data_IF_469554355223
#
_entry.id   IF_469554355223
#
_cell.length_a   1.000
_cell.length_b   1.000
_cell.length_c   1.000
_cell.angle_alpha   90.00
_cell.angle_beta   90.00
_cell.angle_gamma   90.00
#
_symmetry.space_group_name_H-M   'P 1'
#
loop_
_entity.id
_entity.type
_entity.pdbx_description
1 polymer ?
#
# COMPACT_ATOMS: atom_id res chain seq x y z
N UNK A 1 9.83 -37.66 -34.87
CA UNK A 1 10.18 -38.57 -34.23
C UNK A 1 9.87 -37.74 -32.84
N UNK A 2 8.79 -36.99 -32.75
CA UNK A 2 8.01 -36.71 -31.27
C UNK A 2 7.87 -37.32 -30.43
N UNK A 3 8.34 -37.64 -29.21
CA UNK A 3 7.66 -38.31 -28.02
C UNK A 3 6.11 -37.30 -27.74
N UNK A 4 5.14 -38.07 -27.99
CA UNK A 4 4.07 -37.76 -27.54
C UNK A 4 3.92 -37.10 -26.19
N UNK A 5 4.69 -37.86 -25.45
CA UNK A 5 5.00 -37.11 -23.65
C UNK A 5 6.02 -36.89 -23.54
N UNK A 6 6.25 -35.82 -22.19
CA UNK A 6 7.11 -35.06 -21.70
C UNK A 6 8.52 -35.83 -21.21
N UNK A 7 9.18 -35.20 -21.75
CA UNK A 7 10.82 -35.92 -21.00
C UNK A 7 10.92 -35.18 -19.69
N UNK A 8 11.08 -35.96 -18.56
CA UNK A 8 11.58 -35.54 -17.45
C UNK A 8 12.89 -35.08 -17.11
N UNK A 9 12.95 -33.98 -16.94
CA UNK A 9 14.17 -33.11 -16.69
C UNK A 9 14.42 -32.72 -14.84
N UNK A 10 14.79 -33.66 -14.19
CA UNK A 10 15.19 -33.02 -13.18
C UNK A 10 16.16 -32.54 -12.89
N UNK A 11 16.23 -31.27 -12.46
CA UNK A 11 17.62 -30.43 -11.51
C UNK A 11 17.72 -30.81 -10.11
N UNK A 12 19.01 -31.94 -10.00
CA UNK A 12 19.85 -32.03 -8.98
C UNK A 12 19.90 -30.90 -8.78
N UNK A 13 19.30 -30.28 -7.24
CA UNK A 13 19.46 -29.04 -7.35
C UNK A 13 20.94 -28.32 -7.08
N UNK A 14 20.73 -26.83 -6.26
CA UNK A 14 22.28 -26.29 -5.63
C UNK A 14 21.93 -26.55 -4.37
N UNK A 15 23.59 -26.65 -3.73
CA UNK A 15 22.96 -26.10 -2.26
C UNK A 15 23.29 -25.10 -1.78
N UNK A 16 22.22 -24.25 -1.40
CA UNK A 16 22.70 -22.72 -1.55
C UNK A 16 22.94 -22.09 -0.07
N UNK A 17 23.90 -21.46 0.43
CA UNK A 17 24.75 -21.56 1.80
C UNK A 17 24.46 -19.61 1.98
N UNK A 18 24.38 -18.80 2.96
CA UNK A 18 24.78 -18.14 3.19
C UNK A 18 25.81 -17.61 3.33
N UNK A 19 27.08 -16.12 2.53
CA UNK A 19 28.09 -16.38 2.56
C UNK A 19 29.34 -16.57 3.90
N UNK A 20 28.54 -16.68 4.85
CA UNK A 20 29.33 -16.90 6.07
C UNK A 20 28.95 -18.34 6.67
N UNK A 21 28.09 -19.28 5.87
CA UNK A 21 28.46 -20.61 5.86
C UNK A 21 29.63 -21.96 5.93
N UNK A 22 30.07 -22.59 6.96
CA UNK A 22 30.81 -23.16 6.65
C UNK A 22 30.94 -25.02 6.09
N UNK A 23 29.26 -25.06 5.84
CA UNK A 23 28.88 -26.73 5.21
C UNK A 23 29.35 -27.26 4.42
N UNK A 24 30.13 -28.25 4.26
CA UNK A 24 30.89 -28.64 3.54
C UNK A 24 30.59 -28.96 1.90
N UNK A 25 28.90 -28.84 1.61
CA UNK A 25 28.19 -28.96 0.83
C UNK A 25 28.08 -27.48 0.08
N UNK A 26 28.03 -26.76 0.60
CA UNK A 26 28.13 -24.89 -0.24
C UNK A 26 29.22 -25.12 -1.04
N UNK A 27 28.71 -24.53 -2.35
CA UNK A 27 29.73 -24.56 -3.30
C UNK A 27 30.99 -23.78 -3.10
N UNK A 28 31.08 -22.82 -1.77
CA UNK A 28 32.20 -22.20 -1.72
C UNK A 28 32.33 -21.90 0.21
N UNK A 29 32.47 -22.86 0.85
CA UNK A 29 32.24 -22.89 2.14
C UNK A 29 33.26 -22.00 2.59
N UNK A 30 32.99 -20.85 3.59
CA UNK A 30 33.80 -20.13 3.89
C UNK A 30 35.08 -20.77 5.16
N UNK A 31 36.06 -20.41 4.99
CA UNK A 31 37.03 -21.10 6.28
C UNK A 31 37.40 -20.28 6.94
N UNK A 32 36.80 -21.12 8.19
CA UNK A 32 37.01 -20.01 9.77
C UNK A 32 38.12 -19.57 10.34
N UNK A 33 39.44 -20.37 9.57
CA UNK A 33 40.36 -20.03 10.15
C UNK A 33 40.92 -19.16 9.78
N UNK A 34 40.79 -18.49 7.98
CA UNK A 34 41.76 -17.06 7.47
C UNK A 34 40.24 -16.01 7.11
N UNK A 35 38.97 -16.62 7.30
CA UNK A 35 37.68 -15.47 6.71
C UNK A 35 37.38 -15.23 7.98
N UNK A 36 37.27 -14.15 8.22
CA UNK A 36 36.21 -13.63 9.64
C UNK A 36 34.96 -13.76 8.94
N UNK A 37 33.97 -13.40 9.65
CA UNK A 37 32.69 -13.34 9.25
C UNK A 37 32.45 -11.90 8.59
N UNK A 38 31.65 -11.93 7.45
CA UNK A 38 31.30 -10.82 6.82
C UNK A 38 29.56 -10.48 7.48
N UNK A 39 28.68 -10.77 8.16
CA UNK A 39 27.47 -10.98 8.64
C UNK A 39 26.61 -9.98 7.36
N UNK A 40 27.16 -10.22 6.60
CA UNK A 40 26.31 -9.87 5.49
C UNK A 40 24.64 -10.06 5.05
N UNK A 41 24.19 -11.35 5.75
CA UNK A 41 22.85 -11.37 6.11
C UNK A 41 22.45 -13.04 6.45
N UNK A 42 21.51 -13.13 7.82
CA UNK A 42 20.88 -14.29 7.97
C UNK A 42 21.59 -15.75 7.55
N UNK A 43 21.78 -16.05 8.50
CA UNK A 43 22.26 -17.81 8.28
C UNK A 43 21.35 -18.77 7.70
N UNK A 44 21.98 -19.25 6.68
CA UNK A 44 21.47 -20.50 6.18
C UNK A 44 22.15 -21.34 4.98
N UNK A 45 21.33 -22.68 5.41
CA UNK A 45 21.80 -23.35 4.50
C UNK A 45 20.81 -24.38 4.22
N UNK A 46 20.65 -25.23 2.45
CA UNK A 46 18.87 -25.75 2.44
C UNK A 46 19.53 -26.49 1.16
N UNK A 47 19.07 -27.39 0.55
CA UNK A 47 19.47 -28.22 -0.36
C UNK A 47 18.12 -27.60 -1.49
N UNK A 48 18.11 -26.68 -2.85
CA UNK A 48 17.12 -26.32 -3.37
C UNK A 48 17.09 -27.14 -5.00
N UNK A 49 15.96 -28.26 -4.59
CA UNK A 49 15.51 -29.01 -5.42
C UNK A 49 14.68 -28.44 -7.05
N UNK A 50 14.96 -28.79 -7.97
CA UNK A 50 13.69 -28.27 -9.16
C UNK A 50 12.79 -29.80 -9.92
N UNK A 51 11.50 -30.00 -9.35
CA UNK A 51 11.05 -30.69 -10.93
C UNK A 51 10.31 -29.94 -12.08
N UNK A 52 11.16 -30.88 -13.39
CA UNK A 52 10.60 -30.36 -14.26
C UNK A 52 10.63 -31.40 -15.35
N UNK A 53 10.24 -30.93 -16.73
CA UNK A 53 9.79 -31.91 -17.43
C UNK A 53 9.52 -30.95 -18.93
N UNK A 54 10.27 -31.15 -19.92
CA UNK A 54 10.56 -30.73 -21.32
C UNK A 54 9.77 -31.25 -21.82
N UNK A 55 8.63 -31.35 -22.82
CA UNK A 55 7.73 -31.48 -23.95
C UNK A 55 8.97 -30.47 -25.32
N UNK A 56 8.90 -31.03 -26.34
CA UNK A 56 9.17 -30.82 -27.56
C UNK A 56 8.46 -30.04 -28.30
N UNK A 57 8.90 -28.73 -28.33
CA UNK A 57 7.95 -27.69 -29.34
C UNK A 57 7.84 -28.47 -30.56
N UNK A 58 6.33 -28.65 -30.93
CA UNK A 58 5.86 -29.24 -32.44
C UNK A 58 5.59 -27.64 -33.35
N UNK A 59 6.30 -27.47 -34.28
CA UNK A 59 6.11 -27.29 -35.66
C UNK A 59 5.15 -26.15 -35.66
N UNK A 60 3.94 -26.67 -35.15
CA UNK A 60 2.31 -25.97 -35.31
C UNK A 60 2.50 -24.73 -34.46
N UNK A 61 3.41 -25.04 -33.05
CA UNK A 61 3.10 -23.40 -32.34
C UNK A 61 4.20 -22.55 -32.84
N UNK A 62 4.89 -22.35 -33.61
CA UNK A 62 5.74 -21.68 -34.72
C UNK A 62 5.14 -21.13 -36.10
N UNK A 63 3.79 -21.73 -36.18
CA UNK A 63 3.00 -21.44 -37.76
C UNK A 63 1.83 -21.32 -37.23
N UNK A 64 0.99 -21.57 -35.79
CA UNK A 64 0.24 -20.61 -35.23
C UNK A 64 -0.07 -20.53 -34.01
N UNK A 65 -1.21 -19.92 -33.55
CA UNK A 65 -1.43 -20.10 -32.20
C UNK A 65 -2.05 -21.24 -31.86
N UNK A 66 -1.39 -21.84 -30.20
CA UNK A 66 -1.35 -22.52 -29.33
C UNK A 66 -2.14 -22.44 -28.18
N UNK A 67 -3.09 -22.95 -27.03
CA UNK A 67 -3.52 -22.92 -26.24
C UNK A 67 -2.99 -23.79 -25.17
N UNK A 68 -1.62 -22.92 -24.18
CA UNK A 68 -1.08 -23.19 -23.12
C UNK A 68 -2.31 -23.00 -22.14
N UNK A 69 -2.32 -24.00 -20.96
CA UNK A 69 -3.17 -23.97 -19.70
C UNK A 69 -2.36 -24.51 -18.55
N UNK A 70 -2.43 -23.83 -17.24
CA UNK A 70 -1.87 -24.35 -16.54
C UNK A 70 -2.97 -24.20 -15.50
N UNK A 71 -3.30 -25.50 -14.81
CA UNK A 71 -4.59 -25.37 -13.48
C UNK A 71 -3.14 -25.39 -12.06
N UNK A 72 -3.89 -25.23 -11.22
CA UNK A 72 -3.09 -25.31 -10.06
C UNK A 72 -4.29 -24.94 -9.17
N UNK A 73 -4.33 -26.14 -8.43
CA UNK A 73 -5.48 -26.45 -7.26
C UNK A 73 -4.18 -26.78 -6.04
N UNK A 74 -4.33 -25.64 -5.18
CA UNK A 74 -3.54 -25.79 -3.50
C UNK A 74 -4.27 -26.91 -2.73
N UNK A 75 -3.65 -27.25 -1.87
CA UNK A 75 -3.84 -28.51 -0.38
C UNK A 75 -3.58 -29.24 -0.41
N UNK A 76 -3.43 -30.74 0.12
CA UNK A 76 -3.02 -31.73 0.32
C UNK A 76 -3.52 -32.50 -0.83
N UNK A 77 -4.48 -32.45 -0.61
CA UNK A 77 -4.98 -33.19 -2.52
C UNK A 77 -4.95 -32.25 -3.51
N UNK A 78 -4.13 -31.09 -3.66
CA UNK A 78 -3.97 -30.53 -4.95
C UNK A 78 -3.03 -31.26 -5.86
N UNK A 79 -2.64 -30.37 -6.86
CA UNK A 79 -1.61 -30.29 -8.08
C UNK A 79 -1.70 -29.21 -8.66
N UNK A 80 -0.21 -29.44 -9.73
CA UNK A 80 -0.19 -28.06 -10.82
C UNK A 80 -0.30 -29.07 -11.79
N UNK A 81 -1.12 -28.77 -12.77
CA UNK A 81 -1.06 -29.34 -13.98
C UNK A 81 -0.70 -28.50 -15.47
N UNK A 82 -0.01 -29.01 -16.32
CA UNK A 82 0.23 -27.97 -17.50
C UNK A 82 -0.37 -28.89 -18.39
N UNK A 83 -1.26 -28.14 -19.23
CA UNK A 83 -2.00 -28.80 -20.61
C UNK A 83 -1.57 -27.91 -21.68
N UNK A 84 -1.80 -29.03 -22.77
CA UNK A 84 -1.73 -28.22 -24.36
C UNK A 84 -2.85 -28.56 -25.09
N UNK A 85 -3.53 -27.48 -25.94
CA UNK A 85 -4.44 -27.60 -26.46
C UNK A 85 -5.48 -28.74 -25.76
N UNK A 86 -6.05 -28.26 -24.27
CA UNK A 86 -6.75 -29.31 -23.27
C UNK A 86 -6.35 -30.89 -22.76
N UNK A 87 -5.16 -30.76 -23.25
CA UNK A 87 -4.26 -32.23 -23.30
C UNK A 87 -3.37 -31.79 -22.20
N UNK A 88 -3.73 -32.90 -20.79
CA UNK A 88 -2.58 -32.76 -20.01
C UNK A 88 -1.22 -33.61 -20.68
N UNK A 89 -0.28 -32.45 -19.67
CA UNK A 89 1.36 -32.85 -20.53
C UNK A 89 1.97 -33.45 -19.71
N UNK A 90 1.88 -32.64 -18.40
CA UNK A 90 2.77 -32.87 -16.93
C UNK A 90 1.71 -32.56 -15.85
N UNK A 91 2.24 -33.03 -14.68
CA UNK A 91 1.54 -32.67 -13.34
C UNK A 91 2.47 -33.06 -12.11
N UNK A 92 2.26 -32.38 -10.84
CA UNK A 92 3.13 -32.46 -9.85
C UNK A 92 1.84 -32.06 -8.79
N UNK A 93 1.50 -33.44 -8.61
CA UNK A 93 0.43 -34.04 -7.32
C UNK A 93 1.10 -33.16 -6.04
N UNK A 94 0.37 -32.71 -5.11
CA UNK A 94 0.93 -31.71 -3.69
C UNK A 94 1.40 -32.96 -3.21
N UNK A 95 1.03 -34.07 -2.91
CA UNK A 95 1.39 -35.78 -2.18
C UNK A 95 2.89 -35.66 -2.54
N UNK A 96 3.23 -35.37 -3.74
CA UNK A 96 4.88 -35.69 -4.46
C UNK A 96 5.66 -34.37 -3.34
N UNK A 97 5.34 -33.21 -2.75
CA UNK A 97 5.74 -32.30 -1.87
C UNK A 97 5.54 -32.57 -0.37
N UNK A 98 5.08 -32.87 -0.64
CA UNK A 98 4.35 -32.86 1.87
C UNK A 98 4.59 -34.74 2.35
N UNK A 99 4.05 -35.71 0.81
CA UNK A 99 4.24 -37.00 1.60
C UNK A 99 5.86 -37.39 0.92
N UNK A 100 7.33 -36.70 1.46
CA UNK A 100 8.29 -37.23 1.52
C UNK A 100 8.75 -38.57 2.09
N UNK A 101 9.59 -38.77 1.87
CA UNK A 101 10.65 -40.53 2.76
C UNK A 101 10.81 -39.65 3.89
N UNK A 102 10.39 -40.35 5.19
CA UNK A 102 10.61 -40.06 6.80
C UNK A 102 11.62 -41.27 6.82
N UNK A 103 13.02 -40.52 7.62
CA UNK A 103 13.69 -41.04 8.36
C UNK A 103 13.14 -42.03 9.60
N UNK A 104 13.83 -42.95 10.18
CA UNK A 104 13.23 -43.73 11.17
C UNK A 104 12.42 -42.73 12.58
N UNK A 105 13.08 -41.99 12.70
CA UNK A 105 12.41 -40.77 13.65
C UNK A 105 11.36 -39.71 12.94
N UNK A 106 11.62 -39.75 12.18
CA UNK A 106 10.20 -38.54 11.33
C UNK A 106 10.41 -37.11 11.41
N UNK A 107 12.04 -37.45 11.15
CA UNK A 107 12.57 -35.24 11.44
C UNK A 107 12.77 -34.89 9.98
N UNK A 108 12.47 -35.40 9.06
CA UNK A 108 12.55 -34.63 7.98
C UNK A 108 11.54 -33.72 7.74
N UNK A 109 11.71 -32.53 7.57
CA UNK A 109 10.81 -31.36 7.30
C UNK A 109 9.63 -32.02 6.11
N UNK A 110 8.06 -31.58 6.58
CA UNK A 110 7.07 -31.95 5.28
C UNK A 110 7.63 -30.21 4.55
N UNK A 111 7.06 -30.18 3.58
CA UNK A 111 6.93 -28.94 2.59
C UNK A 111 5.39 -28.64 2.52
N UNK A 112 4.97 -27.92 2.11
CA UNK A 112 3.92 -27.28 1.70
C UNK A 112 3.92 -27.27 0.20
N UNK A 113 2.78 -27.65 -0.24
CA UNK A 113 2.21 -26.81 -1.74
C UNK A 113 2.32 -25.70 -2.00
N UNK A 114 2.86 -25.33 -3.52
CA UNK A 114 3.11 -23.43 -3.31
C UNK A 114 1.69 -22.93 -3.22
N UNK A 115 1.62 -21.99 -2.35
CA UNK A 115 0.43 -21.07 -1.78
C UNK A 115 0.59 -19.56 -2.05
N UNK A 116 1.63 -19.39 -2.72
CA UNK A 116 2.45 -17.95 -2.15
C UNK A 116 1.29 -17.09 -3.65
N UNK A 117 1.18 -15.63 -3.44
CA UNK A 117 0.88 -15.11 -4.35
C UNK A 117 1.98 -15.31 -5.80
N UNK A 118 1.76 -15.16 -6.56
CA UNK A 118 2.59 -15.17 -7.89
C UNK A 118 1.89 -14.17 -8.81
N UNK A 119 3.12 -13.74 -9.74
CA UNK A 119 2.80 -13.17 -10.92
C UNK A 119 2.72 -14.00 -12.34
N UNK A 120 1.89 -13.98 -13.29
CA UNK A 120 2.43 -14.48 -14.44
C UNK A 120 3.51 -13.67 -15.72
N UNK A 121 4.98 -13.70 -15.97
CA UNK A 121 5.52 -13.44 -16.69
C UNK A 121 5.23 -14.08 -18.46
N UNK A 122 5.70 -13.59 -19.29
CA UNK A 122 5.39 -13.62 -20.87
C UNK A 122 6.86 -12.81 -21.27
N UNK A 123 7.67 -13.44 -21.38
CA UNK A 123 9.14 -12.86 -22.27
C UNK A 123 9.86 -13.94 -23.09
N UNK A 124 10.28 -13.03 -24.43
CA UNK A 124 11.56 -13.77 -25.06
C UNK A 124 13.15 -13.67 -24.46
N UNK A 125 13.71 -15.09 -23.88
CA UNK A 125 14.88 -15.13 -23.54
C UNK A 125 15.71 -15.33 -24.43
N UNK A 126 16.88 -15.36 -24.64
CA UNK A 126 18.13 -16.36 -25.07
C UNK A 126 18.97 -16.85 -24.43
N UNK A 127 19.34 -17.84 -23.94
CA UNK A 127 20.65 -18.08 -23.22
C UNK A 127 21.36 -19.26 -24.13
N UNK A 128 22.77 -19.15 -23.33
CA UNK A 128 23.60 -20.36 -24.05
C UNK A 128 23.44 -21.33 -23.08
N UNK A 129 22.84 -21.11 -21.70
CA UNK A 129 23.18 -22.02 -20.38
C UNK A 129 21.81 -23.13 -20.91
N UNK A 130 20.82 -22.46 -21.67
CA UNK A 130 19.45 -23.33 -22.17
C UNK A 130 19.64 -24.13 -23.36
N UNK A 131 20.67 -23.82 -24.02
CA UNK A 131 21.34 -24.67 -25.46
C UNK A 131 20.94 -23.58 -26.75
N UNK A 132 20.45 -22.72 -26.24
CA UNK A 132 20.25 -21.47 -27.75
C UNK A 132 21.67 -21.58 -28.18
N UNK A 133 22.51 -21.53 -29.28
CA UNK A 133 23.42 -21.24 -30.33
C UNK A 133 23.68 -20.41 -30.83
N UNK A 134 22.86 -19.22 -31.00
CA UNK A 134 22.62 -18.24 -31.97
C UNK A 134 23.91 -18.38 -32.76
N UNK A 135 24.11 -17.71 -34.43
CA UNK A 135 25.53 -18.19 -34.95
C UNK A 135 26.30 -16.53 -34.48
N UNK A 136 27.10 -16.77 -34.64
CA UNK A 136 28.10 -15.99 -34.23
C UNK A 136 27.69 -15.28 -32.75
N UNK A 137 27.92 -16.32 -31.59
CA UNK A 137 27.66 -16.04 -30.67
C UNK A 137 28.85 -14.64 -29.65
N UNK A 138 28.11 -13.81 -28.80
CA UNK A 138 28.92 -12.35 -28.60
C UNK A 138 28.95 -11.37 -29.65
N UNK A 139 28.63 -11.79 -31.04
CA UNK A 139 28.91 -10.81 -32.15
C UNK A 139 27.32 -10.17 -32.76
N UNK A 140 27.12 -9.66 -33.40
CA UNK A 140 25.95 -9.01 -33.98
C UNK A 140 25.38 -10.34 -34.90
N UNK A 141 24.24 -10.99 -34.76
CA UNK A 141 23.61 -12.28 -35.63
C UNK A 141 23.89 -11.34 -37.04
N UNK A 142 24.65 -11.64 -37.98
CA UNK A 142 24.32 -10.72 -39.06
C UNK A 142 24.92 -12.51 -40.28
N UNK A 143 24.23 -12.57 -41.00
CA UNK A 143 24.78 -13.29 -42.31
C UNK A 143 25.09 -12.77 -43.82
N UNK A 144 26.59 -13.01 -43.89
CA UNK A 144 27.51 -12.60 -44.77
C UNK A 144 27.22 -13.49 -46.15
N UNK A 145 25.96 -14.04 -46.01
CA UNK A 145 26.00 -14.52 -47.71
C UNK A 145 27.02 -15.90 -47.86
N UNK A 146 28.03 -16.39 -47.17
CA UNK A 146 28.63 -17.85 -47.39
C UNK A 146 28.22 -19.06 -46.72
N UNK A 147 27.29 -18.70 -45.76
CA UNK A 147 26.30 -20.05 -44.85
C UNK A 147 24.84 -19.73 -45.17
N UNK A 148 24.15 -20.88 -45.72
CA UNK A 148 22.98 -20.38 -46.24
C UNK A 148 22.09 -20.36 -44.90
N UNK A 149 22.68 -21.20 -43.76
CA UNK A 149 21.78 -21.19 -42.29
C UNK A 149 21.73 -20.43 -41.32
N UNK A 150 23.00 -19.81 -41.42
CA UNK A 150 23.46 -18.61 -40.78
C UNK A 150 22.82 -17.37 -41.60
N UNK A 151 22.36 -17.15 -42.57
CA UNK A 151 21.38 -16.18 -43.49
C UNK A 151 20.21 -16.11 -42.72
N UNK A 152 20.09 -17.59 -43.10
CA UNK A 152 18.54 -17.85 -42.34
C UNK A 152 18.14 -16.95 -41.24
N UNK A 153 19.16 -17.48 -40.35
CA UNK A 153 18.68 -17.57 -38.64
C UNK A 153 18.63 -15.71 -38.36
N UNK A 154 19.87 -15.19 -38.95
CA UNK A 154 19.74 -14.13 -38.70
C UNK A 154 19.10 -13.24 -39.64
N UNK A 155 18.76 -13.46 -40.77
CA UNK A 155 17.39 -12.87 -40.76
C UNK A 155 16.23 -12.86 -40.57
N UNK A 156 15.91 -13.74 -39.48
CA UNK A 156 15.04 -13.92 -38.95
C UNK A 156 14.59 -12.81 -37.82
N UNK A 157 15.65 -12.00 -37.39
CA UNK A 157 15.27 -11.50 -36.28
C UNK A 157 14.35 -10.03 -37.05
N UNK A 158 14.09 -9.05 -35.82
CA UNK A 158 13.62 -9.63 -34.76
C UNK A 158 12.50 -10.65 -34.97
N UNK A 159 12.69 -10.98 -33.94
CA UNK A 159 11.15 -12.71 -33.57
C UNK A 159 10.17 -11.76 -32.50
N UNK A 160 9.18 -12.42 -32.89
CA UNK A 160 8.53 -12.11 -31.85
C UNK A 160 7.48 -13.19 -31.26
N UNK A 161 7.01 -12.94 -29.82
CA UNK A 161 6.09 -13.98 -28.82
C UNK A 161 5.25 -13.15 -29.51
N UNK A 162 4.06 -13.82 -30.25
CA UNK A 162 2.64 -13.41 -29.89
C UNK A 162 1.95 -14.10 -29.32
N UNK A 163 0.58 -13.51 -28.11
CA UNK A 163 0.04 -13.41 -27.67
C UNK A 163 -1.82 -13.23 -27.95
N UNK A 164 -2.10 -13.85 -28.08
CA UNK A 164 -3.69 -13.49 -28.45
C UNK A 164 -4.64 -12.97 -27.34
N UNK A 165 -4.88 -14.05 -26.27
CA UNK A 165 -5.14 -13.58 -25.46
C UNK A 165 -5.05 -14.11 -23.72
N UNK A 166 -5.45 -13.94 -22.77
CA UNK A 166 -5.37 -14.54 -21.45
C UNK A 166 -6.25 -14.81 -20.59
N UNK A 167 -6.72 -16.24 -20.50
CA UNK A 167 -7.94 -16.20 -19.54
C UNK A 167 -7.57 -16.67 -17.94
N UNK A 168 -7.85 -15.99 -17.12
CA UNK A 168 -7.26 -16.41 -15.87
C UNK A 168 -8.98 -16.86 -15.08
N UNK A 169 -9.02 -17.64 -14.48
CA UNK A 169 -10.46 -18.49 -13.94
C UNK A 169 -10.08 -18.71 -12.33
N UNK A 170 -10.72 -18.83 -11.79
CA UNK A 170 -10.85 -19.14 -10.52
C UNK A 170 -12.33 -20.19 -9.86
N UNK A 171 -12.17 -21.33 -9.55
CA UNK A 171 -13.26 -22.01 -9.21
C UNK A 171 -13.53 -21.15 -7.94
N UNK A 172 -14.73 -21.14 -7.94
CA UNK A 172 -15.53 -21.13 -6.48
C UNK A 172 -16.47 -21.69 -5.71
N UNK A 173 -16.51 -23.19 -6.28
CA UNK A 173 -17.41 -24.06 -6.15
C UNK A 173 -17.37 -24.10 -5.02
N UNK A 174 -18.42 -24.78 -4.07
CA UNK A 174 -18.56 -25.41 -2.75
C UNK A 174 -17.80 -26.79 -2.05
N UNK A 175 -17.62 -27.15 -3.28
CA UNK A 175 -17.19 -28.51 -3.24
C UNK A 175 -15.74 -28.58 -3.03
N UNK A 176 -14.72 -27.68 -3.26
CA UNK A 176 -13.41 -27.57 -2.77
C UNK A 176 -13.27 -27.90 -1.52
N UNK A 177 -11.61 -28.60 -1.73
CA UNK A 177 -11.19 -29.18 -0.31
C UNK A 177 -11.02 -28.21 0.62
N UNK A 178 -11.18 -28.72 1.72
CA UNK A 178 -10.98 -27.48 3.20
C UNK A 178 -10.01 -26.21 3.35
N UNK A 179 -8.84 -27.64 2.31
CA UNK A 179 -7.19 -26.73 2.70
C UNK A 179 -6.85 -26.61 0.96
N UNK A 180 -8.05 -25.89 0.28
CA UNK A 180 -7.95 -25.00 -1.10
C UNK A 180 -7.75 -23.85 -0.36
N UNK A 181 -7.09 -22.77 -1.09
CA UNK A 181 -6.31 -21.38 -0.54
C UNK A 181 -6.91 -20.38 -1.31
N UNK A 182 -7.44 -21.38 -2.53
CA UNK A 182 -7.61 -20.10 -3.44
C UNK A 182 -8.10 -19.05 -3.33
N UNK A 183 -7.83 -17.87 -3.43
CA UNK A 183 -8.71 -16.56 -2.97
C UNK A 183 -8.28 -15.41 -3.92
N UNK A 184 -9.18 -14.82 -4.19
CA UNK A 184 -9.05 -13.71 -4.88
C UNK A 184 -8.91 -12.35 -3.84
N UNK A 185 -8.21 -11.43 -3.92
CA UNK A 185 -7.77 -10.61 -3.33
C UNK A 185 -6.12 -10.13 -2.64
N UNK A 186 -6.15 -9.31 -1.98
CA UNK A 186 -4.43 -9.41 -1.94
C UNK A 186 -4.18 -9.44 0.32
N UNK A 187 -5.19 -9.96 0.80
CA UNK A 187 -5.17 -10.01 2.18
C UNK A 187 -6.14 -11.32 2.63
N UNK A 188 -5.58 -12.61 1.90
CA UNK A 188 -6.21 -13.60 2.70
C UNK A 188 -6.30 -14.28 3.99
N UNK A 189 -7.14 -14.07 4.71
CA UNK A 189 -6.71 -14.91 6.27
C UNK A 189 -6.07 -15.86 6.38
N UNK A 190 -5.71 -16.77 5.40
CA UNK A 190 -4.79 -17.75 6.01
C UNK A 190 -3.37 -17.39 5.76
N UNK A 191 -2.90 -16.35 5.05
CA UNK A 191 -1.76 -16.07 4.84
C UNK A 191 -1.12 -14.70 5.65
N UNK A 192 0.13 -14.79 6.36
CA UNK A 192 0.41 -13.14 6.68
C UNK A 192 -0.14 -12.23 6.27
N UNK A 193 -0.64 -11.52 7.76
CA UNK A 193 -1.42 -10.11 7.72
C UNK A 193 -0.49 -9.23 7.11
N UNK A 194 -1.11 -8.14 6.67
CA UNK A 194 -0.18 -6.96 6.61
C UNK A 194 0.50 -6.25 7.39
N UNK A 195 0.04 -6.25 9.11
CA UNK A 195 1.09 -6.40 10.08
C UNK A 195 1.94 -7.50 10.43
N UNK A 196 2.15 -8.37 9.94
CA UNK A 196 3.47 -9.34 10.09
C UNK A 196 4.05 -8.83 9.06
N UNK A 197 3.53 -8.56 7.29
CA UNK A 197 4.86 -8.45 6.64
C UNK A 197 5.52 -7.04 7.30
N UNK A 198 4.74 -5.95 7.38
CA UNK A 198 4.92 -4.90 8.05
C UNK A 198 6.10 -5.02 9.00
N UNK A 199 6.40 -6.22 10.06
CA UNK A 199 7.22 -6.46 11.37
C UNK A 199 8.13 -7.14 10.72
N UNK A 200 7.83 -8.06 9.68
CA UNK A 200 8.85 -8.78 9.07
C UNK A 200 9.80 -8.30 7.70
N UNK A 201 9.65 -6.72 7.41
CA UNK A 201 9.81 -6.70 6.13
C UNK A 201 11.08 -7.06 5.44
N UNK A 202 12.09 -7.35 6.02
CA UNK A 202 13.51 -7.79 6.01
C UNK A 202 13.35 -8.88 5.08
N UNK A 203 12.27 -9.87 5.76
CA UNK A 203 12.19 -11.06 4.83
C UNK A 203 11.19 -11.04 3.25
N UNK A 204 10.64 -9.87 3.07
CA UNK A 204 10.16 -9.41 1.34
C UNK A 204 10.54 -8.19 1.03
N UNK A 205 11.68 -8.08 0.68
CA UNK A 205 12.40 -6.78 0.45
C UNK A 205 13.82 -7.13 0.47
N UNK A 206 14.53 -6.40 -0.62
CA UNK A 206 16.09 -7.14 -0.74
C UNK A 206 16.48 -5.10 -1.01
N UNK A 207 17.75 -5.25 -1.10
CA UNK A 207 18.80 -3.86 -1.87
C UNK A 207 17.97 -3.75 -3.21
N UNK A 208 17.66 -4.25 -3.99
CA UNK A 208 17.21 -4.22 -5.46
C UNK A 208 15.78 -4.46 -5.36
N UNK A 209 15.07 -5.02 -4.31
CA UNK A 209 13.36 -4.83 -4.34
C UNK A 209 12.90 -4.75 -3.03
N UNK A 210 13.10 -3.19 -2.82
CA UNK A 210 12.31 -2.78 -1.63
C UNK A 210 11.29 -2.61 -1.61
N UNK A 211 10.18 -2.55 -0.79
CA UNK A 211 8.81 -2.19 -0.63
C UNK A 211 8.69 -1.03 -0.71
N UNK A 212 7.64 -0.44 -1.53
CA UNK A 212 7.02 0.60 -1.86
C UNK A 212 5.59 0.60 -2.16
N UNK A 213 5.18 2.01 -1.34
CA UNK A 213 4.46 2.26 -1.14
C UNK A 213 3.60 3.00 -2.83
N UNK A 214 2.97 2.74 -3.07
CA UNK A 214 2.22 3.17 -4.43
C UNK A 214 1.10 3.73 -4.72
N UNK A 215 1.29 5.33 -4.87
CA UNK A 215 0.89 6.23 -5.12
C UNK A 215 0.13 6.19 -6.22
N UNK A 216 -1.25 5.58 -6.68
CA UNK A 216 -2.15 5.53 -7.69
C UNK A 216 -1.71 4.09 -8.88
N UNK A 217 -1.87 4.89 -10.03
CA UNK A 217 -1.85 3.84 -11.00
C UNK A 217 -2.57 2.34 -11.60
N UNK A 218 -3.50 2.56 -10.78
CA UNK A 218 -4.88 1.55 -10.52
C UNK A 218 -5.69 2.09 -12.25
N UNK A 219 -6.65 1.03 -13.03
CA UNK A 219 -7.45 1.73 -14.09
C UNK A 219 -8.17 2.00 -13.00
N UNK A 220 -9.04 3.13 -14.07
CA UNK A 220 -10.41 3.87 -13.81
C UNK A 220 -10.91 4.64 -14.83
N UNK A 221 -12.20 4.73 -14.55
CA UNK A 221 -12.89 5.21 -15.80
C UNK A 221 -13.58 6.97 -15.38
N UNK A 222 -13.46 6.86 -14.01
CA UNK A 222 -14.16 8.29 -13.09
C UNK A 222 -12.93 8.97 -12.38
N UNK A 223 -13.25 9.91 -11.94
CA UNK A 223 -12.64 10.40 -10.39
C UNK A 223 -12.72 9.40 -9.11
N UNK A 224 -14.38 8.80 -9.17
CA UNK A 224 -14.57 8.43 -8.19
C UNK A 224 -13.92 6.60 -8.08
N UNK A 225 -12.98 6.54 -8.89
CA UNK A 225 -12.72 5.20 -8.87
C UNK A 225 -11.62 5.86 -8.35
N UNK A 226 -10.78 6.51 -8.32
CA UNK A 226 -9.84 6.96 -7.67
C UNK A 226 -10.12 7.86 -6.37
N UNK A 227 -10.96 7.55 -5.39
CA UNK A 227 -11.65 8.45 -4.07
C UNK A 227 -12.45 7.30 -3.00
N UNK A 228 -11.82 7.62 -1.72
CA UNK A 228 -12.38 7.10 -0.92
C UNK A 228 -14.13 7.34 -0.90
N UNK A 229 -15.10 6.74 -1.31
CA UNK A 229 -16.45 6.64 -0.78
C UNK A 229 -16.80 6.90 -2.56
N UNK A 230 -16.23 7.06 -3.52
CA UNK A 230 -16.50 6.78 -4.65
C UNK A 230 -18.34 7.32 -5.40
N UNK A 231 -18.37 6.59 -6.13
CA UNK A 231 -19.82 6.74 -6.19
C UNK A 231 -21.11 6.09 -5.53
N UNK A 232 -20.44 5.03 -4.24
CA UNK A 232 -21.10 4.45 -3.58
C UNK A 232 -21.15 4.93 -1.94
N UNK A 233 -20.31 5.75 -1.43
CA UNK A 233 -20.08 5.85 -0.42
C UNK A 233 -21.04 7.21 0.23
N UNK A 234 -21.00 7.15 1.83
CA UNK A 234 -21.84 8.15 2.63
C UNK A 234 -21.12 9.51 2.70
N UNK A 235 -19.56 9.08 2.57
CA UNK A 235 -19.07 10.21 2.70
C UNK A 235 -17.80 10.66 1.59
N UNK A 236 -17.91 11.29 0.40
CA UNK A 236 -17.17 11.48 -0.41
C UNK A 236 -15.94 12.67 0.14
N UNK A 237 -14.35 11.71 -0.14
CA UNK A 237 -13.19 12.42 0.22
C UNK A 237 -12.67 12.52 -1.11
N UNK A 238 -12.04 13.49 -1.57
CA UNK A 238 -11.43 13.24 -2.99
C UNK A 238 -10.08 13.09 -2.67
N UNK A 239 -9.28 11.97 -2.40
CA UNK A 239 -8.36 11.35 -2.01
C UNK A 239 -7.31 11.22 -4.24
N UNK A 240 -8.06 10.76 -4.88
CA UNK A 240 -7.21 11.08 -6.06
C UNK A 240 -8.20 11.40 -6.77
N UNK A 241 -7.63 11.34 -8.87
CA UNK A 241 -8.31 12.07 -9.93
C UNK A 241 -7.70 10.62 -10.67
N UNK A 242 -8.84 10.34 -11.67
CA UNK A 242 -8.51 9.74 -12.98
C UNK A 242 -7.68 10.56 -14.12
N UNK A 243 -6.60 10.01 -14.43
CA UNK A 243 -6.08 10.86 -15.57
C UNK A 243 -5.29 9.79 -16.63
N UNK A 244 -5.52 9.86 -17.55
CA UNK A 244 -5.32 8.84 -18.86
C UNK A 244 -5.46 7.29 -18.34
N UNK A 245 -6.84 7.47 -17.79
CA UNK A 245 -7.49 5.90 -17.08
C UNK A 245 -6.51 5.20 -16.31
N UNK A 246 -5.69 5.96 -15.31
CA UNK A 246 -5.44 5.71 -14.26
C UNK A 246 -4.95 6.83 -13.13
N UNK A 247 -5.63 6.21 -11.70
CA UNK A 247 -5.59 6.95 -11.04
C UNK A 247 -4.25 7.76 -10.51
N UNK A 248 -4.11 9.18 -10.12
CA UNK A 248 -3.45 9.58 -9.86
C UNK A 248 -3.86 10.27 -8.20
N UNK A 249 -3.21 10.11 -6.96
CA UNK A 249 -3.45 10.63 -6.09
C UNK A 249 -3.28 12.20 -5.78
N UNK A 250 -4.05 12.92 -5.11
CA UNK A 250 -4.16 13.91 -5.24
C UNK A 250 -2.94 14.87 -4.13
N UNK A 251 -2.45 13.68 -3.22
CA UNK A 251 -1.82 14.24 -1.86
C UNK A 251 -1.38 12.73 -1.76
N UNK A 252 -0.32 12.36 -2.30
CA UNK A 252 0.53 11.39 -2.49
C UNK A 252 1.55 11.01 -1.03
N UNK A 253 1.73 11.98 -0.59
CA UNK A 253 2.57 12.14 0.87
C UNK A 253 1.13 11.48 2.00
N UNK A 254 -0.27 12.17 1.55
CA UNK A 254 -1.11 11.27 2.79
C UNK A 254 -2.30 10.09 2.27
N UNK A 255 -2.01 10.08 0.64
CA UNK A 255 -2.95 9.04 0.44
C UNK A 255 -1.67 8.00 -0.98
N UNK A 256 -2.80 6.92 -0.41
CA UNK A 256 -1.72 5.93 -1.25
C UNK A 256 -2.49 4.37 -1.16
N UNK A 257 -1.66 3.42 -2.02
CA UNK A 257 -2.71 2.78 -2.93
C UNK A 257 -3.08 2.55 -4.22
N UNK A 258 -2.99 1.77 -4.74
CA UNK A 258 -3.45 1.67 -6.58
C UNK A 258 -4.81 2.57 -7.03
N UNK A 259 -5.54 3.36 -6.07
CA UNK A 259 -6.96 3.80 -6.29
C UNK A 259 -7.16 5.12 -5.25
N UNK A 260 -5.70 5.18 -4.45
CA UNK A 260 -5.33 6.41 -3.40
C UNK A 260 -6.55 6.22 -2.41
N UNK A 261 -6.77 5.05 -2.11
CA UNK A 261 -8.07 4.97 -1.21
C UNK A 261 -7.11 4.63 0.31
N UNK A 262 -5.94 4.39 0.31
CA UNK A 262 -5.22 4.09 1.53
C UNK A 262 -4.64 4.99 1.66
N UNK A 263 -5.07 5.14 3.17
CA UNK A 263 -4.13 6.51 4.70
C UNK A 263 -2.88 5.78 4.57
N UNK A 264 -1.91 6.93 3.80
CA UNK A 264 -0.62 6.56 4.07
C UNK A 264 -0.13 6.75 5.54
N UNK A 265 -0.02 6.88 6.85
CA UNK A 265 0.64 7.13 8.10
C UNK A 265 1.92 6.96 7.98
N UNK A 266 2.64 8.09 8.19
CA UNK A 266 4.28 8.49 8.09
C UNK A 266 4.60 7.62 9.32
N UNK A 267 4.33 5.96 8.99
CA UNK A 267 5.38 5.11 9.63
C UNK A 267 6.06 3.67 9.22
N UNK A 268 6.67 4.69 8.30
CA UNK A 268 8.24 3.83 7.87
C UNK A 268 9.74 4.46 8.41
N UNK A 269 10.35 3.10 8.38
CA UNK A 269 12.50 3.64 8.81
C UNK A 269 11.97 4.67 10.04
N UNK A 270 12.55 4.26 11.22
CA UNK A 270 13.43 4.05 11.65
C UNK A 270 14.81 4.50 10.98
N UNK A 271 14.81 5.87 11.23
CA UNK A 271 16.24 7.04 10.71
C UNK A 271 15.95 7.48 11.46
N UNK A 272 16.46 8.09 12.34
CA UNK A 272 16.71 9.70 13.32
C UNK A 272 17.21 10.42 12.52
N UNK A 273 16.61 11.45 11.83
CA UNK A 273 16.80 12.66 11.40
C UNK A 273 15.11 13.52 11.77
N UNK A 274 15.88 14.42 13.14
CA UNK A 274 14.67 15.53 13.53
C UNK A 274 14.63 16.15 12.35
N UNK A 275 13.80 16.11 11.58
CA UNK A 275 12.77 17.25 10.98
C UNK A 275 11.49 17.01 11.08
N UNK A 276 10.49 18.29 11.71
CA UNK A 276 9.27 18.43 12.14
C UNK A 276 8.72 17.71 10.69
N UNK A 277 7.71 16.74 11.30
CA UNK A 277 6.54 16.08 10.89
C UNK A 277 5.77 16.90 9.71
N UNK A 278 6.02 17.01 8.25
CA UNK A 278 5.32 16.64 7.08
C UNK A 278 4.18 16.27 7.07
N UNK A 279 3.74 15.18 7.39
CA UNK A 279 3.12 14.04 6.90
C UNK A 279 1.87 13.69 8.18
N UNK A 280 1.04 15.03 8.55
CA UNK A 280 -0.02 14.78 9.05
C UNK A 280 -1.33 15.24 8.29
N UNK A 281 -2.58 14.54 8.45
CA UNK A 281 -3.93 14.81 8.13
C UNK A 281 -4.37 16.30 8.66
N UNK A 282 -4.34 16.88 7.04
CA UNK A 282 -4.72 17.98 6.94
C UNK A 282 -4.21 19.50 6.00
N UNK A 283 -4.39 20.63 6.27
CA UNK A 283 -3.82 21.35 4.91
C UNK A 283 -2.22 21.58 5.70
N UNK A 284 -1.33 22.05 4.87
CA UNK A 284 0.04 22.12 5.13
C UNK A 284 0.05 22.84 6.82
N UNK A 285 1.40 22.22 7.51
CA UNK A 285 0.87 22.94 9.00
C UNK A 285 1.27 24.04 9.14
N UNK A 286 2.22 25.03 8.19
CA UNK A 286 2.45 26.05 7.72
C UNK A 286 1.34 27.19 7.57
N UNK A 287 0.35 26.63 6.61
CA UNK A 287 -0.79 26.99 6.21
C UNK A 287 -1.93 27.05 7.40
N UNK A 288 -1.85 26.36 8.15
CA UNK A 288 -2.76 26.26 9.83
C UNK A 288 -1.92 27.40 10.79
N UNK A 289 -0.65 27.29 10.74
CA UNK A 289 0.10 28.52 11.30
C UNK A 289 -0.36 29.89 11.27
N UNK A 290 -0.15 29.77 9.68
CA UNK A 290 -0.57 31.40 8.68
C UNK A 290 -1.97 31.77 9.52
N UNK A 291 -3.16 31.08 9.33
CA UNK A 291 -4.22 31.04 9.49
C UNK A 291 -4.67 31.39 10.66
N UNK A 292 -3.98 30.98 12.14
CA UNK A 292 -3.94 31.17 13.08
C UNK A 292 -3.39 32.39 13.67
N UNK A 293 -2.25 32.83 13.02
CA UNK A 293 -1.87 34.42 13.35
C UNK A 293 -2.34 35.23 12.87
N UNK A 294 -3.53 35.02 11.84
CA UNK A 294 -3.98 36.13 10.86
C UNK A 294 -5.32 36.60 11.99
N UNK A 295 -6.05 34.95 12.88
CA UNK A 295 -7.13 35.20 13.21
C UNK A 295 -6.97 36.16 14.95
N UNK A 296 -6.01 35.50 15.17
CA UNK A 296 -5.17 36.51 16.39
C UNK A 296 -4.89 37.32 16.27
N UNK A 297 -4.51 38.06 14.92
CA UNK A 297 -4.14 39.51 14.95
C UNK A 297 -5.46 40.49 14.41
N UNK A 298 -6.35 39.50 14.23
CA UNK A 298 -7.78 40.05 14.22
C UNK A 298 -8.61 40.18 15.21
N UNK A 299 -8.51 39.22 16.17
CA UNK A 299 -8.87 39.35 17.60
C UNK A 299 -8.50 40.32 18.45
N UNK A 300 -6.91 40.65 18.02
CA UNK A 300 -6.22 41.94 18.39
C UNK A 300 -6.85 43.43 18.56
N UNK A 301 -6.71 43.10 17.10
CA UNK A 301 -7.40 44.74 16.66
C UNK A 301 -8.75 45.00 16.94
N UNK A 302 -9.44 43.93 16.75
CA UNK A 302 -10.93 44.14 17.29
C UNK A 302 -10.87 44.75 18.98
N UNK A 303 -10.04 43.97 19.67
CA UNK A 303 -10.15 44.61 20.92
C UNK A 303 -9.59 45.90 21.36
N UNK A 304 -8.64 45.81 20.32
CA UNK A 304 -7.92 47.80 20.68
C UNK A 304 -9.19 48.99 19.86
N UNK A 305 -9.89 48.28 18.90
CA UNK A 305 -10.78 49.51 18.40
C UNK A 305 -12.26 49.13 19.31
N UNK A 306 -12.92 48.34 19.83
CA UNK A 306 -13.40 48.19 20.96
C UNK A 306 -13.13 48.82 22.22
N UNK A 307 -11.76 49.05 22.76
CA UNK A 307 -11.48 49.85 24.32
C UNK A 307 -11.00 51.15 23.53
N UNK A 308 -10.94 51.23 22.16
CA UNK A 308 -10.88 53.44 22.13
C UNK A 308 -12.02 53.49 21.50
N UNK A 309 -12.81 52.85 21.63
CA UNK A 309 -14.30 53.44 21.29
C UNK A 309 -14.48 53.87 22.63
N UNK A 310 -14.42 52.76 24.02
CA UNK A 310 -14.96 52.81 25.18
C UNK A 310 -14.15 53.91 25.52
N UNK A 311 -12.78 54.33 25.64
CA UNK A 311 -12.10 55.43 26.11
C UNK A 311 -12.30 56.48 25.90
N UNK A 312 -13.32 56.55 24.31
CA UNK A 312 -14.33 57.96 23.89
C UNK A 312 -14.73 58.56 24.80
N UNK A 313 -15.86 56.94 24.58
CA UNK A 313 -17.28 56.80 25.50
C UNK A 313 -17.10 57.35 27.04
N UNK A 314 -16.27 56.95 27.51
CA UNK A 314 -15.85 57.34 29.10
C UNK A 314 -15.30 59.00 28.95
N UNK A 315 -13.99 59.57 28.05
CA UNK A 315 -14.14 60.67 27.96
C UNK A 315 -15.21 61.90 27.71
N UNK A 316 -16.38 61.27 27.19
CA UNK A 316 -17.41 62.15 26.71
C UNK A 316 -18.02 62.44 28.04
N UNK A 317 -18.49 61.25 28.84
CA UNK A 317 -19.12 60.87 29.79
C UNK A 317 -18.61 61.56 30.72
N UNK A 318 -16.98 61.33 31.25
CA UNK A 318 -16.18 62.29 32.39
C UNK A 318 -16.95 64.37 31.74
N UNK A 319 -16.62 64.51 30.50
CA UNK A 319 -17.11 66.40 30.30
C UNK A 319 -18.44 66.49 30.35
N UNK A 320 -19.12 65.46 30.48
CA UNK A 320 -20.56 65.53 30.72
C UNK A 320 -20.66 65.73 32.35
N UNK A 321 -20.19 64.79 32.66
CA UNK A 321 -19.95 64.34 34.29
C UNK A 321 -19.77 66.15 34.95
N UNK A 322 -18.56 67.41 34.34
CA UNK A 322 -18.31 68.07 34.85
C UNK A 322 -18.97 69.10 34.22
N UNK A 323 -19.92 69.20 33.31
CA UNK A 323 -20.78 70.42 33.03
C UNK A 323 -22.17 70.26 33.62
N UNK A 324 -22.44 68.47 34.15
CA UNK A 324 -23.23 68.96 35.04
C UNK A 324 -22.89 68.95 36.49
N UNK A 325 -22.01 69.08 37.42
CA UNK A 325 -21.64 69.51 38.61
C UNK A 325 -21.24 71.07 38.48
N UNK A 326 -21.19 71.47 37.47
CA UNK A 326 -20.50 73.34 37.25
C UNK A 326 -21.73 73.88 37.48
N UNK A 327 -23.13 72.95 37.00
CA UNK A 327 -24.69 73.33 36.57
C UNK A 327 -25.48 73.09 38.34
N UNK A 328 -24.69 72.01 38.78
CA UNK A 328 -25.25 72.12 40.25
C UNK A 328 -25.00 72.58 41.42
N UNK A 329 -23.61 73.49 41.32
CA UNK A 329 -23.17 74.26 42.12
C UNK A 329 -23.86 75.91 42.00
N UNK A 330 -24.73 75.59 40.39
CA UNK A 330 -25.27 77.09 40.24
C UNK A 330 -26.57 76.98 40.87
N UNK A 331 -27.26 75.71 40.85
CA UNK A 331 -28.77 75.61 41.17
C UNK A 331 -28.38 75.08 43.16
N UNK A 332 -27.69 74.69 43.58
CA UNK A 332 -27.35 75.03 45.19
C UNK A 332 -27.14 76.10 45.63
N UNK A 333 -26.88 76.88 45.23
CA UNK A 333 -27.06 78.46 45.68
C UNK A 333 -28.27 79.26 45.10
N UNK A 334 -28.94 78.47 44.92
CA UNK A 334 -30.70 79.01 44.46
C UNK A 334 -31.67 78.14 45.63
N UNK A 335 -31.18 77.06 45.87
CA UNK A 335 -32.08 76.45 46.91
C UNK A 335 -32.44 76.52 48.05
N UNK A 336 -31.28 77.61 48.98
CA UNK A 336 -31.40 77.66 50.21
C UNK A 336 -32.38 79.09 50.42
N UNK A 337 -33.71 79.08 49.52
CA UNK A 337 -34.29 80.50 49.39
C UNK A 337 -35.69 79.68 49.54
N UNK A 338 -36.06 78.59 49.29
CA UNK A 338 -37.62 78.12 49.00
C UNK A 338 -37.57 76.90 50.21
N UNK A 339 -38.48 76.93 50.81
CA UNK A 339 -39.72 76.06 51.58
C UNK A 339 -39.00 74.86 52.82
N UNK A 340 -39.27 75.08 53.92
CA UNK A 340 -40.37 75.39 54.20
C UNK A 340 -41.73 74.58 54.09
N UNK A 341 -41.82 73.35 54.95
CA UNK A 341 -43.31 73.43 55.05
C UNK A 341 -44.01 71.58 54.21
N UNK A 342 -44.16 70.58 55.36
CA UNK A 342 -44.87 69.70 55.66
C UNK A 342 -45.29 68.44 54.57
N UNK A 343 -45.34 67.65 54.89
CA UNK A 343 -45.57 66.54 56.12
C UNK A 343 -46.68 65.15 55.30
N UNK A 344 -45.92 63.92 56.21
CA UNK A 344 -47.19 62.98 56.56
C UNK A 344 -47.19 61.68 55.16
N UNK A 345 -47.81 60.56 56.16
CA UNK A 345 -47.12 58.79 55.23
C UNK A 345 -47.95 57.91 55.94
N UNK A 346 -47.90 56.72 54.93
CA UNK A 346 -48.50 55.53 55.37
C UNK A 346 -48.02 54.05 54.50
N UNK A 347 -47.07 53.30 54.09
CA UNK A 347 -47.54 51.94 55.42
C UNK A 347 -48.49 50.87 54.05
N UNK A 348 -48.39 49.41 54.00
CA UNK A 348 -48.12 48.74 54.26
C UNK A 348 -47.64 47.20 53.27
N UNK A 349 -47.95 45.93 53.68
CA UNK A 349 -47.01 44.53 53.28
C UNK A 349 -47.51 43.32 52.97
N UNK A 350 -47.06 42.91 51.99
CA UNK A 350 -46.56 41.35 51.97
C UNK A 350 -47.61 40.65 51.46
N UNK A 351 -47.24 39.92 50.41
CA UNK A 351 -47.57 38.00 50.64
C UNK A 351 -46.53 36.73 49.12
N UNK A 352 -46.74 35.71 49.65
CA UNK A 352 -45.68 34.56 48.99
C UNK A 352 -46.34 33.53 49.38
N UNK A 353 -46.19 32.08 48.92
CA UNK A 353 -45.67 31.35 47.44
C UNK A 353 -46.65 30.46 47.23
N UNK A 354 -46.07 29.23 45.90
CA UNK A 354 -46.43 27.95 45.61
C UNK A 354 -45.77 27.78 44.49
N UNK A 355 -45.32 26.32 44.39
CA UNK A 355 -44.12 25.27 43.97
C UNK A 355 -44.95 24.49 41.98
N UNK A 356 -43.96 24.52 41.58
CA UNK A 356 -43.71 22.60 41.20
C UNK A 356 -43.59 22.49 39.53
N UNK A 357 -42.55 21.70 39.46
CA UNK A 357 -42.50 20.62 37.93
C UNK A 357 -41.73 20.91 36.69
N UNK A 358 -40.98 19.64 36.59
CA UNK A 358 -39.91 19.52 35.80
C UNK A 358 -39.96 19.03 34.47
N UNK A 359 -39.42 18.56 33.42
CA UNK A 359 -37.94 17.58 33.37
C UNK A 359 -37.25 17.93 31.94
N UNK A 360 -36.49 17.16 32.02
CA UNK A 360 -35.50 16.86 30.31
C UNK A 360 -35.76 16.13 30.10
N UNK A 361 -35.26 15.82 28.61
CA UNK A 361 -34.50 14.75 27.94
C UNK A 361 -34.22 14.72 26.55
N UNK A 362 -32.80 14.21 26.03
CA UNK A 362 -32.31 13.75 24.68
C UNK A 362 -32.01 14.94 23.92
#
# INVERSE_FOLDING_TARGET
NGTCYPLWNVYTGAYLCDPDNTFYKCASPRNESTTPKSNAMSKFNYQMDAISANWPVHLGAYADFVTYQLEWVTGKNGYVRWALEGSPQFEVPSESIWNIPQNKNKTNPQKTMLEEPMYLIFNGAVSSSWGAKPPNPGKECRGDGSDPVTNKICDSFPMYLKIDHIRLYQDLADDLEADNYMHVGCDPKTHPTKKWIDAHIDEYQDDDNQHKEVAGKAFCTSNGDCTIGGDMGKTLLKTGKCVKSRCQCLYPSSWGGPRCTTAISGSSSSTVTRNATTNSYGPPFGMSIGIAGIMVFLSFISVMYASAKDKKVAVLLQKQLKTAADQRSHEAAKMEAEAQSYGGPGTDARHRPRDNYSQNFV
#
